data_IF_490021509553
#
_entry.id   IF_490021509553
#
_cell.length_a   1.000
_cell.length_b   1.000
_cell.length_c   1.000
_cell.angle_alpha   90.00
_cell.angle_beta   90.00
_cell.angle_gamma   90.00
#
_symmetry.space_group_name_H-M   'P 1'
#
loop_
_entity.id
_entity.type
_entity.pdbx_description
1 polymer ?
#
# COMPACT_ATOMS: atom_id res chain seq x y z
N UNK A 1 33.15 -24.05 1.29
CA UNK A 1 32.08 -24.29 1.96
C UNK A 1 31.70 -23.06 2.96
N UNK A 2 30.52 -22.64 2.39
CA UNK A 2 29.50 -21.29 3.57
C UNK A 2 29.13 -20.67 2.24
N UNK A 3 27.86 -20.98 2.12
CA UNK A 3 26.46 -20.12 2.05
C UNK A 3 25.06 -20.67 2.38
N UNK A 4 24.81 -20.90 3.44
CA UNK A 4 23.73 -21.56 3.78
C UNK A 4 22.72 -20.61 3.09
N UNK A 5 22.23 -20.55 1.73
CA UNK A 5 20.77 -19.85 1.57
C UNK A 5 19.67 -20.67 2.47
N UNK A 6 20.27 -19.45 4.02
CA UNK A 6 18.48 -19.70 4.34
C UNK A 6 17.34 -19.07 3.65
N UNK A 7 16.72 -20.06 3.07
CA UNK A 7 15.11 -19.62 2.45
C UNK A 7 14.12 -19.45 3.70
N UNK A 8 13.86 -18.31 3.44
CA UNK A 8 12.67 -17.79 4.31
C UNK A 8 11.52 -19.09 4.37
N UNK A 9 10.53 -19.08 5.78
CA UNK A 9 10.20 -20.06 5.82
C UNK A 9 8.76 -19.07 5.87
N UNK A 10 8.12 -19.26 4.73
CA UNK A 10 6.46 -19.25 4.30
C UNK A 10 5.93 -19.44 5.48
N UNK A 11 5.40 -18.95 6.05
CA UNK A 11 4.88 -19.00 7.73
C UNK A 11 3.38 -18.06 8.32
N UNK A 12 3.25 -16.74 7.05
CA UNK A 12 2.40 -15.82 7.41
C UNK A 12 1.02 -16.44 6.92
N UNK A 13 0.33 -16.43 8.48
CA UNK A 13 -1.16 -16.67 8.03
C UNK A 13 -2.34 -15.64 7.81
N UNK A 14 -3.14 -15.45 7.05
CA UNK A 14 -3.99 -14.16 6.84
C UNK A 14 -4.30 -13.48 7.97
N UNK A 15 -4.29 -13.81 9.16
CA UNK A 15 -4.63 -13.03 9.92
C UNK A 15 -3.15 -11.95 10.66
N UNK A 16 -2.05 -12.59 10.24
CA UNK A 16 -0.72 -11.93 9.74
C UNK A 16 -0.69 -10.87 9.32
N UNK A 17 -1.02 -10.96 8.23
CA UNK A 17 -1.07 -10.26 6.87
C UNK A 17 -1.82 -8.93 6.86
N UNK A 18 -3.40 -9.48 8.10
CA UNK A 18 -4.42 -8.33 8.23
C UNK A 18 -3.56 -7.84 8.94
N UNK A 19 -2.79 -8.14 9.87
CA UNK A 19 -2.23 -6.97 11.61
C UNK A 19 -1.21 -6.13 10.57
N UNK A 20 -0.47 -6.70 9.89
CA UNK A 20 0.35 -6.07 8.89
C UNK A 20 -0.04 -4.93 8.33
N UNK A 21 -1.49 -4.95 7.33
CA UNK A 21 -1.83 -4.36 6.51
C UNK A 21 -2.60 -2.99 7.65
N UNK A 22 -3.38 -3.44 8.66
CA UNK A 22 -4.01 -2.29 9.89
C UNK A 22 -2.97 -1.92 10.42
N UNK A 23 -1.51 -1.98 10.73
CA UNK A 23 -0.38 -1.44 10.91
C UNK A 23 0.01 -0.45 10.04
N UNK A 24 0.23 -0.61 8.90
CA UNK A 24 0.23 0.34 8.14
C UNK A 24 -0.98 1.36 7.37
N UNK A 25 -1.91 0.81 7.56
CA UNK A 25 -3.37 1.77 7.06
C UNK A 25 -3.23 2.58 8.53
N UNK A 26 -3.38 2.56 9.67
CA UNK A 26 -3.28 2.87 10.91
C UNK A 26 -2.39 4.08 11.44
N UNK A 27 -1.83 4.87 10.69
CA UNK A 27 -0.70 5.97 10.16
C UNK A 27 -0.73 6.79 11.70
N UNK A 28 0.03 8.33 11.66
CA UNK A 28 0.02 9.42 12.42
C UNK A 28 -0.93 10.44 11.49
N UNK A 29 -0.70 9.87 9.83
CA UNK A 29 -1.78 10.76 9.21
C UNK A 29 -3.50 10.94 9.93
N UNK A 30 -3.87 9.97 10.81
CA UNK A 30 -5.13 9.23 10.84
C UNK A 30 -4.54 10.11 12.73
N UNK A 31 -4.16 10.74 13.38
CA UNK A 31 -4.05 11.59 14.17
C UNK A 31 -3.50 12.45 13.95
N UNK A 32 -2.31 13.03 13.59
CA UNK A 32 -1.88 14.39 13.81
C UNK A 32 -2.23 15.11 12.43
N UNK A 33 -2.67 14.35 11.45
CA UNK A 33 -3.43 15.77 10.28
C UNK A 33 -4.83 15.65 10.59
N UNK A 34 -5.80 14.88 11.46
CA UNK A 34 -7.29 14.73 11.42
C UNK A 34 -7.69 16.28 12.06
N UNK A 35 -6.79 16.67 13.43
CA UNK A 35 -6.99 17.56 14.15
C UNK A 35 -7.12 19.12 12.93
N UNK A 36 -6.28 18.99 12.06
CA UNK A 36 -5.70 20.65 10.89
C UNK A 36 -7.18 20.24 9.76
N UNK A 37 -7.17 19.02 9.05
CA UNK A 37 -8.54 18.66 8.40
C UNK A 37 -10.18 18.78 9.05
N UNK A 38 -10.02 18.46 9.82
CA UNK A 38 -11.34 19.05 10.42
C UNK A 38 -12.03 20.06 10.59
N UNK A 39 -10.77 20.59 11.25
CA UNK A 39 -10.94 22.60 11.10
C UNK A 39 -11.05 23.19 9.89
N UNK A 40 -10.41 22.82 8.86
CA UNK A 40 -10.26 22.94 7.80
C UNK A 40 -12.13 22.40 6.35
N UNK A 41 -11.97 21.38 6.81
CA UNK A 41 -13.40 20.67 6.78
C UNK A 41 -14.79 20.63 7.06
N UNK A 42 -14.21 21.03 8.16
CA UNK A 42 -15.54 21.38 8.87
C UNK A 42 -16.69 20.06 8.73
N UNK A 43 -18.35 20.26 9.02
CA UNK A 43 -18.71 18.79 8.62
C UNK A 43 -18.84 18.04 7.58
N UNK A 44 -18.17 18.60 6.49
CA UNK A 44 -18.01 17.95 4.97
C UNK A 44 -16.87 17.22 4.94
N UNK A 45 -16.01 16.76 6.53
CA UNK A 45 -15.24 16.07 6.47
C UNK A 45 -15.76 14.02 5.79
N UNK A 46 -16.62 14.11 6.56
CA UNK A 46 -17.21 12.44 6.58
C UNK A 46 -17.42 12.16 4.54
N UNK A 47 -17.54 13.10 4.58
CA UNK A 47 -17.87 13.39 2.80
C UNK A 47 -16.94 13.04 2.14
N UNK A 48 -15.69 14.08 2.64
CA UNK A 48 -14.26 14.20 1.93
C UNK A 48 -13.55 12.81 2.40
N UNK A 49 -13.94 12.19 3.34
CA UNK A 49 -12.92 10.79 3.90
C UNK A 49 -13.65 10.07 3.24
N UNK A 50 -15.51 9.83 2.94
CA UNK A 50 -15.80 8.99 2.09
C UNK A 50 -15.47 9.05 -0.03
N UNK A 51 -15.31 9.75 0.09
CA UNK A 51 -14.84 10.05 -1.27
C UNK A 51 -13.47 9.89 -1.58
N UNK A 52 -12.50 9.87 -0.58
CA UNK A 52 -11.12 9.84 -0.86
C UNK A 52 -11.00 8.46 -0.83
N UNK A 53 -11.82 7.51 0.08
CA UNK A 53 -11.55 6.31 0.32
C UNK A 53 -12.45 5.18 -0.78
N UNK A 54 -13.29 5.34 -1.17
CA UNK A 54 -13.50 5.13 -2.55
C UNK A 54 -12.67 4.66 -3.93
N UNK A 55 -11.92 6.21 -3.59
CA UNK A 55 -10.80 6.25 -5.06
C UNK A 55 -9.26 5.47 -4.32
N UNK A 56 -8.92 5.49 -3.19
CA UNK A 56 -8.10 4.45 -2.29
C UNK A 56 -8.59 2.91 -2.80
N UNK A 57 -10.02 2.70 -2.42
CA UNK A 57 -10.47 1.51 -2.17
C UNK A 57 -10.44 0.73 -3.79
N UNK A 58 -10.67 1.49 -4.63
CA UNK A 58 -10.62 1.42 -6.16
C UNK A 58 -9.04 0.68 -6.51
N UNK A 59 -8.25 1.56 -6.19
CA UNK A 59 -6.81 1.39 -6.11
C UNK A 59 -6.54 0.41 -5.69
N UNK A 60 -6.67 -0.01 -4.47
CA UNK A 60 -5.75 -0.99 -3.75
C UNK A 60 -6.35 -2.72 -4.05
N UNK A 61 -8.09 -2.19 -4.52
CA UNK A 61 -8.32 -3.56 -5.36
C UNK A 61 -8.19 -3.82 -6.84
N UNK A 62 -7.32 -2.84 -7.53
CA UNK A 62 -6.80 -3.03 -8.94
C UNK A 62 -5.36 -3.49 -8.58
N UNK A 63 -4.41 -3.09 -7.57
CA UNK A 63 -3.52 -3.35 -6.69
C UNK A 63 -3.13 -4.71 -6.51
N UNK A 64 -4.19 -5.45 -5.42
CA UNK A 64 -4.44 -6.57 -5.19
C UNK A 64 -4.71 -7.38 -6.16
N UNK A 65 -5.47 -7.15 -7.18
CA UNK A 65 -5.98 -8.14 -8.80
C UNK A 65 -4.49 -8.34 -8.91
N UNK A 66 -3.34 -7.61 -9.18
CA UNK A 66 -1.88 -7.84 -10.19
C UNK A 66 -1.20 -8.11 -8.78
N UNK A 67 -1.13 -8.37 -7.82
CA UNK A 67 -0.80 -8.84 -6.93
C UNK A 67 -0.76 -10.06 -6.57
N UNK A 68 -2.24 -10.97 -7.64
CA UNK A 68 -2.30 -12.01 -7.04
C UNK A 68 -2.52 -12.95 -8.78
N UNK A 69 -2.04 -12.11 -9.63
CA UNK A 69 -1.71 -12.49 -10.57
C UNK A 69 0.37 -12.44 -10.97
N UNK A 70 0.38 -11.48 -10.28
CA UNK A 70 1.77 -11.76 -10.40
C UNK A 70 2.40 -11.56 -9.17
N UNK A 71 2.71 -12.81 -8.07
CA UNK A 71 2.72 -12.57 -7.25
C UNK A 71 4.89 -12.81 -6.69
N UNK A 72 5.05 -11.46 -6.69
CA UNK A 72 6.77 -11.18 -6.48
C UNK A 72 6.68 -10.20 -4.93
N UNK A 73 7.59 -10.55 -4.61
CA UNK A 73 7.60 -10.12 -3.15
C UNK A 73 8.37 -8.42 -3.56
N UNK A 74 7.81 -7.74 -4.37
CA UNK A 74 8.17 -5.98 -5.10
C UNK A 74 7.02 -5.13 -4.47
N UNK A 75 7.59 -4.13 -4.81
CA UNK A 75 6.66 -2.96 -3.97
C UNK A 75 5.96 -2.55 -5.32
N UNK A 76 4.48 -1.48 -5.28
CA UNK A 76 3.93 -1.04 -6.48
C UNK A 76 4.94 -0.25 -7.36
N UNK A 77 6.33 0.29 -7.48
CA UNK A 77 7.00 0.45 -8.36
C UNK A 77 7.52 -1.03 -9.17
N UNK A 78 7.63 -2.04 -8.55
CA UNK A 78 7.87 -3.58 -9.79
C UNK A 78 6.89 -3.66 -10.62
N UNK A 79 5.59 -3.67 -10.09
CA UNK A 79 4.61 -3.10 -10.74
C UNK A 79 4.37 -2.48 -11.97
N UNK A 80 4.75 -1.48 -12.02
CA UNK A 80 4.96 -0.26 -12.69
C UNK A 80 6.22 -0.40 -13.82
N UNK A 81 7.10 -0.94 -13.61
CA UNK A 81 8.33 -1.72 -14.28
C UNK A 81 7.83 -2.39 -14.88
N UNK A 82 6.99 -3.39 -14.67
CA UNK A 82 6.93 -4.71 -15.09
C UNK A 82 5.40 -4.59 -16.31
N UNK A 83 4.65 -3.41 -16.31
CA UNK A 83 3.53 -3.65 -17.06
C UNK A 83 3.31 -2.45 -17.37
N UNK A 84 4.43 -1.48 -17.48
CA UNK A 84 4.15 -0.14 -18.22
C UNK A 84 5.67 0.14 -18.97
N UNK A 85 6.98 0.62 -18.36
CA UNK A 85 7.95 0.62 -18.81
C UNK A 85 9.06 0.74 -17.27
N UNK A 86 10.35 0.53 -17.46
CA UNK A 86 11.26 0.17 -16.82
C UNK A 86 11.65 2.08 -16.24
N UNK A 87 11.50 3.17 -17.00
CA UNK A 87 11.59 4.10 -16.60
C UNK A 87 10.18 5.03 -15.35
N UNK A 88 9.20 4.07 -16.16
CA UNK A 88 7.91 4.54 -14.75
C UNK A 88 8.22 3.66 -13.62
N UNK A 89 8.65 2.73 -13.56
CA UNK A 89 8.78 2.21 -12.48
C UNK A 89 10.40 2.75 -11.68
N UNK A 90 11.28 3.28 -11.99
CA UNK A 90 12.53 3.87 -11.59
C UNK A 90 11.73 5.22 -11.17
N UNK A 91 10.95 6.19 -12.13
CA UNK A 91 10.14 7.16 -11.56
C UNK A 91 10.05 6.80 -10.31
N UNK A 92 8.69 6.21 -10.24
CA UNK A 92 7.97 5.62 -9.18
C UNK A 92 8.91 4.81 -7.81
N UNK A 93 9.84 4.11 -8.17
CA UNK A 93 10.34 3.98 -7.36
C UNK A 93 11.41 5.13 -6.44
N UNK A 94 11.85 6.16 -7.24
CA UNK A 94 12.50 6.90 -6.82
C UNK A 94 11.35 8.07 -5.58
N UNK A 95 10.41 7.99 -5.89
CA UNK A 95 9.00 9.03 -5.40
C UNK A 95 9.04 8.30 -4.05
N UNK A 96 9.03 7.08 -3.68
CA UNK A 96 9.17 6.43 -2.64
C UNK A 96 10.23 6.57 -1.56
#
# INVERSE_FOLDING_TARGET
MRDDTKKLKRGLKNRHLQMIALGGAIGTGLFYGSAATIQLAGPAISLSYLIGGCVIFFIMRMLGEMAVDNPVSGSFSEYANTYWHEFVGFLSGWNY
#
